data_IF_135308054290
#
_entry.id   IF_135308054290
#
_cell.length_a   1.000
_cell.length_b   1.000
_cell.length_c   1.000
_cell.angle_alpha   90.00
_cell.angle_beta   90.00
_cell.angle_gamma   90.00
#
_symmetry.space_group_name_H-M   'P 1'
#
loop_
_entity.id
_entity.type
_entity.pdbx_description
1 polymer ?
#
# COMPACT_ATOMS: atom_id res chain seq x y z
N UNK A 1 6.55 7.99 -4.97
CA UNK A 1 7.39 8.54 -3.99
C UNK A 1 6.61 9.98 -3.63
N UNK A 2 7.13 10.80 -2.05
CA UNK A 2 6.72 11.89 -1.10
C UNK A 2 5.99 12.81 -2.36
N UNK A 3 6.43 12.62 -3.96
CA UNK A 3 5.99 14.43 -4.95
C UNK A 3 4.93 14.74 -5.08
N UNK A 4 3.82 13.51 -4.52
CA UNK A 4 2.67 13.93 -4.61
C UNK A 4 2.05 15.14 -3.76
N UNK A 5 2.83 15.24 -2.28
CA UNK A 5 1.93 15.57 -1.14
C UNK A 5 1.58 16.82 -1.58
N UNK A 6 2.33 18.06 -1.77
CA UNK A 6 2.01 19.10 -2.27
C UNK A 6 1.03 19.50 -3.41
N UNK A 7 0.58 19.02 -4.80
CA UNK A 7 0.26 18.74 -5.53
C UNK A 7 -1.39 18.44 -4.77
N UNK A 8 -1.40 17.29 -4.10
CA UNK A 8 -2.35 16.87 -3.58
C UNK A 8 -3.17 18.14 -2.64
N UNK A 9 -2.33 18.88 -1.77
CA UNK A 9 -2.42 20.08 -1.27
C UNK A 9 -3.04 20.71 -1.49
N UNK A 10 -2.35 21.38 -3.12
CA UNK A 10 -2.98 22.27 -3.52
C UNK A 10 -4.42 21.94 -4.60
N UNK A 11 -4.18 20.88 -4.78
CA UNK A 11 -5.69 20.26 -5.07
C UNK A 11 -6.92 19.83 -4.20
N UNK A 12 -6.71 20.14 -2.95
CA UNK A 12 -7.33 20.43 -1.78
C UNK A 12 -7.75 21.59 -1.89
N UNK A 13 -7.32 22.38 -1.43
CA UNK A 13 -7.35 23.80 -1.41
C UNK A 13 -8.28 24.51 -2.21
N UNK A 14 -8.20 23.82 -3.91
CA UNK A 14 -8.97 24.07 -5.01
C UNK A 14 -9.81 23.65 -4.97
N UNK A 15 -10.21 23.30 -4.05
CA UNK A 15 -11.91 22.19 -4.28
C UNK A 15 -11.89 20.96 -5.14
N UNK A 16 -10.60 20.76 -5.31
CA UNK A 16 -11.25 19.31 -6.59
C UNK A 16 -10.71 18.10 -5.82
N UNK A 17 -12.12 17.57 -6.56
CA UNK A 17 -12.07 15.49 -6.20
C UNK A 17 -10.72 15.15 -6.50
N UNK A 18 -10.26 14.31 -5.60
CA UNK A 18 -8.89 13.73 -6.11
C UNK A 18 -9.26 12.56 -6.14
N UNK A 19 -8.62 11.98 -7.44
CA UNK A 19 -8.37 10.19 -7.74
C UNK A 19 -6.78 10.03 -7.23
N UNK A 20 -6.89 9.86 -5.92
CA UNK A 20 -5.51 9.30 -5.18
C UNK A 20 -4.95 7.83 -5.48
N UNK A 21 -3.77 7.99 -6.46
CA UNK A 21 -2.76 7.06 -6.71
C UNK A 21 -1.66 6.67 -6.31
N UNK A 22 -1.57 8.11 -5.68
CA UNK A 22 -0.07 8.32 -5.25
C UNK A 22 0.01 8.05 -3.81
N UNK A 23 0.03 6.63 -3.37
CA UNK A 23 -0.24 5.80 -1.65
C UNK A 23 0.45 6.71 -1.01
N UNK A 24 1.97 6.65 -1.50
CA UNK A 24 2.96 7.40 -0.65
C UNK A 24 2.39 8.52 0.21
N UNK A 25 1.27 9.15 -0.39
CA UNK A 25 1.02 10.64 -0.04
C UNK A 25 0.55 10.89 1.60
N UNK A 26 -0.73 9.38 1.34
CA UNK A 26 -1.28 9.32 2.78
C UNK A 26 -0.52 8.19 3.52
N UNK A 27 0.45 7.76 3.27
CA UNK A 27 1.56 6.78 4.28
C UNK A 27 2.16 8.06 5.10
N UNK A 28 2.73 8.74 4.40
CA UNK A 28 3.99 9.89 4.62
C UNK A 28 2.85 11.30 5.42
N UNK A 29 2.13 11.74 4.96
CA UNK A 29 1.53 12.33 5.10
C UNK A 29 -0.18 12.50 5.70
N UNK A 30 -0.91 11.40 5.68
CA UNK A 30 -2.25 11.12 5.99
C UNK A 30 -2.57 12.04 7.64
N UNK A 31 -1.53 12.53 8.45
CA UNK A 31 -2.22 13.65 9.39
C UNK A 31 -2.14 14.75 8.63
N UNK A 32 -1.98 15.28 7.75
CA UNK A 32 -2.17 16.92 7.13
C UNK A 32 -3.26 16.34 5.94
N UNK A 33 -3.22 15.10 5.41
CA UNK A 33 -4.44 15.37 4.27
C UNK A 33 -5.88 14.99 4.47
N UNK A 34 -5.82 14.13 5.35
CA UNK A 34 -6.87 13.77 5.66
C UNK A 34 -8.07 15.12 6.66
N UNK A 35 -7.14 15.40 7.41
CA UNK A 35 -8.24 16.54 8.09
C UNK A 35 -8.45 17.68 7.07
N UNK A 36 -7.18 17.71 6.18
CA UNK A 36 -7.57 19.10 4.74
C UNK A 36 -8.64 18.68 4.32
N UNK A 37 -8.62 17.37 3.68
CA UNK A 37 -9.72 17.03 2.95
C UNK A 37 -11.07 17.54 3.52
N UNK A 38 -11.23 16.90 4.74
CA UNK A 38 -12.51 17.22 5.57
C UNK A 38 -12.73 18.58 5.70
N UNK A 39 -11.73 19.39 6.15
CA UNK A 39 -11.91 20.82 6.01
C UNK A 39 -12.79 21.88 4.80
N UNK A 40 -11.89 21.37 3.60
CA UNK A 40 -12.30 21.79 2.82
C UNK A 40 -13.69 21.23 1.87
N UNK A 41 -14.25 20.23 2.62
CA UNK A 41 -15.51 19.00 1.67
C UNK A 41 -14.96 18.54 0.80
N UNK A 42 -13.72 18.10 0.22
CA UNK A 42 -12.99 17.22 -1.13
C UNK A 42 -13.03 15.85 -0.71
N UNK A 43 -13.63 15.48 -1.64
CA UNK A 43 -13.79 13.78 -1.39
C UNK A 43 -12.27 13.43 -2.24
N UNK A 44 -11.74 12.15 -1.38
CA UNK A 44 -10.18 11.53 -1.90
C UNK A 44 -10.76 9.91 -2.08
N UNK A 45 -10.81 9.96 -3.64
CA UNK A 45 -11.34 8.22 -4.34
C UNK A 45 -9.95 7.68 -4.08
N UNK A 46 -10.31 6.65 -4.28
CA UNK A 46 -8.61 5.22 -4.20
C UNK A 46 -8.80 4.90 -5.52
N UNK A 47 -7.69 4.88 -6.29
CA UNK A 47 -7.03 4.21 -7.48
C UNK A 47 -6.85 2.92 -7.06
N UNK A 48 -5.81 3.16 -6.17
CA UNK A 48 -4.81 1.80 -5.86
C UNK A 48 -6.23 0.82 -5.54
N UNK A 49 -6.27 -0.81 -6.09
CA UNK A 49 -7.03 -1.66 -6.40
C UNK A 49 -7.52 -2.45 -4.78
N UNK A 50 -6.84 -2.40 -3.85
CA UNK A 50 -7.46 -3.19 -2.95
C UNK A 50 -8.23 -1.74 -2.21
N UNK A 51 -7.67 -0.28 -2.01
CA UNK A 51 -8.58 0.22 -1.56
C UNK A 51 -9.48 0.90 -2.00
N UNK A 52 -9.69 0.94 -3.63
CA UNK A 52 -11.03 1.16 -4.81
C UNK A 52 -12.15 0.05 -3.99
N UNK A 53 -11.27 -1.55 -4.09
CA UNK A 53 -12.52 -2.73 -4.02
C UNK A 53 -13.07 -2.43 -2.05
N UNK A 54 -12.34 -1.91 -1.07
CA UNK A 54 -12.98 -1.39 0.24
C UNK A 54 -13.79 -0.68 0.00
N UNK A 55 -13.48 0.62 -0.67
CA UNK A 55 -14.17 1.68 -1.40
C UNK A 55 -15.99 1.35 -1.43
N UNK A 56 -15.42 0.17 -2.74
CA UNK A 56 -16.79 -0.39 -3.44
C UNK A 56 -17.66 -1.17 -2.62
N UNK A 57 -17.00 -1.72 -1.52
CA UNK A 57 -17.64 -2.78 -0.33
C UNK A 57 -18.26 -1.99 0.47
N UNK A 58 -17.94 -0.63 0.67
CA UNK A 58 -18.37 0.57 1.44
C UNK A 58 -20.23 0.71 1.14
N UNK A 59 -20.15 0.98 -0.38
CA UNK A 59 -20.91 1.77 -1.33
C UNK A 59 -22.51 0.94 -0.09
N UNK A 60 -23.90 2.17 0.03
CA UNK A 60 -24.50 1.75 0.34
C UNK A 60 -24.73 1.52 2.00
N UNK A 61 -23.43 1.16 2.53
CA UNK A 61 -23.34 0.80 4.07
C UNK A 61 -22.40 2.30 4.97
N UNK A 62 -22.48 2.97 4.28
CA UNK A 62 -22.07 4.14 5.37
C UNK A 62 -22.67 4.99 6.65
N UNK A 63 -23.86 3.71 7.19
CA UNK A 63 -24.03 4.03 8.58
C UNK A 63 -23.17 2.93 9.11
N UNK A 64 -23.06 2.03 8.43
CA UNK A 64 -22.41 0.69 9.16
C UNK A 64 -21.53 0.72 9.59
N UNK A 65 -20.47 0.57 10.77
CA UNK A 65 -19.11 0.58 10.97
C UNK A 65 -18.36 -0.38 10.63
N UNK A 66 -17.22 -0.14 9.99
CA UNK A 66 -16.53 -1.37 9.59
C UNK A 66 -16.07 -1.98 11.02
N UNK A 67 -16.39 -3.47 11.19
CA UNK A 67 -15.57 -4.23 12.13
C UNK A 67 -14.32 -4.74 11.68
N UNK A 68 -13.85 -5.15 10.27
CA UNK A 68 -12.58 -5.66 10.00
C UNK A 68 -12.33 -5.10 8.23
N UNK A 69 -11.30 -4.36 7.90
CA UNK A 69 -11.23 -4.62 6.68
C UNK A 69 -10.30 -5.99 5.79
N UNK A 70 -10.43 -6.76 4.94
CA UNK A 70 -9.87 -8.15 4.87
C UNK A 70 -8.83 -7.53 3.57
N UNK A 71 -7.80 -7.09 3.92
CA UNK A 71 -6.74 -6.98 3.35
C UNK A 71 -5.82 -7.60 1.59
N UNK A 72 -6.60 -8.26 1.12
CA UNK A 72 -5.74 -9.20 0.27
C UNK A 72 -4.57 -8.44 -0.22
N UNK A 73 -3.51 -10.04 -0.81
CA UNK A 73 -2.22 -9.59 -1.63
C UNK A 73 -2.02 -11.23 -2.24
N UNK A 74 -1.73 -10.71 -3.20
CA UNK A 74 -0.87 -11.86 -4.12
C UNK A 74 0.09 -12.71 -3.15
N UNK A 75 0.95 -12.18 -2.40
CA UNK A 75 1.94 -12.87 -1.59
C UNK A 75 3.40 -12.78 -2.39
N UNK A 76 3.25 -11.94 -3.75
CA UNK A 76 4.41 -12.12 -4.40
C UNK A 76 4.99 -13.35 -4.83
N UNK A 77 6.29 -12.55 -5.82
CA UNK A 77 6.55 -13.88 -6.52
C UNK A 77 7.70 -14.97 -5.46
N UNK A 78 7.66 -14.85 -4.10
CA UNK A 78 8.73 -15.45 -3.50
C UNK A 78 7.84 -16.29 -2.44
N UNK A 79 6.12 -15.98 -2.78
CA UNK A 79 5.06 -16.85 -1.83
C UNK A 79 5.77 -18.30 -1.32
N UNK A 80 5.50 -18.70 -0.25
CA UNK A 80 6.29 -19.95 0.34
C UNK A 80 7.96 -20.61 0.06
N UNK A 81 8.09 -19.31 -0.47
CA UNK A 81 9.81 -19.47 0.00
C UNK A 81 10.24 -19.12 1.82
N UNK A 82 11.24 -20.19 2.13
CA UNK A 82 12.04 -19.79 3.13
C UNK A 82 13.27 -18.82 3.18
N UNK A 83 13.51 -17.79 4.40
CA UNK A 83 14.27 -16.65 4.58
C UNK A 83 15.83 -17.24 3.67
N UNK A 84 16.39 -18.45 3.81
CA UNK A 84 17.52 -19.12 3.37
C UNK A 84 17.42 -18.98 1.82
N UNK A 85 16.11 -19.33 1.40
CA UNK A 85 15.97 -19.40 -0.08
C UNK A 85 16.17 -17.97 -0.76
N UNK A 86 16.19 -16.84 -0.09
CA UNK A 86 16.55 -15.60 -0.79
C UNK A 86 17.77 -14.82 -0.42
N UNK A 87 18.05 -15.59 -0.07
CA UNK A 87 19.93 -14.90 0.62
C UNK A 87 20.61 -15.13 -1.13
N UNK A 88 20.51 -15.59 -2.39
CA UNK A 88 20.60 -15.48 -3.44
C UNK A 88 20.41 -14.71 -4.90
N UNK A 89 18.84 -14.13 -4.07
CA UNK A 89 17.52 -13.84 -5.53
C UNK A 89 18.49 -12.08 -6.02
N UNK A 90 18.22 -12.44 -7.28
CA UNK A 90 18.14 -11.43 -8.26
C UNK A 90 17.17 -11.00 -8.90
N UNK A 91 17.42 -9.53 -9.38
CA UNK A 91 16.82 -7.95 -9.84
C UNK A 91 16.08 -9.01 -10.48
N UNK A 92 15.88 -10.11 -11.52
CA UNK A 92 15.37 -10.56 -12.58
C UNK A 92 14.22 -11.67 -12.13
N UNK A 93 15.15 -12.00 -11.02
CA UNK A 93 13.75 -13.29 -10.60
C UNK A 93 12.62 -12.51 -9.52
N UNK A 94 13.29 -11.71 -8.53
CA UNK A 94 11.96 -10.43 -8.07
C UNK A 94 11.11 -9.55 -8.48
N UNK A 95 11.47 -9.18 -10.09
CA UNK A 95 10.71 -8.53 -10.84
C UNK A 95 9.52 -9.26 -11.52
N UNK A 96 9.21 -11.20 -11.65
CA UNK A 96 8.63 -11.69 -11.84
C UNK A 96 7.73 -11.88 -11.15
N UNK A 97 6.61 -10.76 -11.47
CA UNK A 97 5.42 -11.04 -10.14
C UNK A 97 3.96 -11.75 -11.24
N UNK A 98 3.64 -13.00 -10.04
CA UNK A 98 3.10 -13.95 -11.10
C UNK A 98 1.38 -13.05 -11.49
N UNK A 99 0.50 -12.15 -11.16
CA UNK A 99 -0.56 -11.74 -11.78
C UNK A 99 -0.90 -10.70 -12.06
N UNK A 100 0.45 -9.58 -11.83
CA UNK A 100 0.57 -8.57 -12.63
C UNK A 100 1.36 -7.65 -13.19
N UNK A 101 1.27 -6.94 -14.19
CA UNK A 101 2.59 -6.53 -15.44
C UNK A 101 2.51 -4.82 -14.09
N UNK A 102 3.29 -4.90 -13.81
CA UNK A 102 3.40 -3.34 -12.68
C UNK A 102 4.94 -2.56 -13.54
N UNK A 103 5.20 -1.70 -12.71
CA UNK A 103 6.57 -0.73 -12.82
C UNK A 103 7.39 -1.54 -11.60
N UNK A 104 8.77 -1.60 -11.96
CA UNK A 104 9.76 -2.32 -11.17
C UNK A 104 9.86 -2.35 -9.59
N UNK A 105 9.42 -0.89 -9.39
CA UNK A 105 9.52 -0.48 -7.38
C UNK A 105 8.70 -1.27 -7.17
N UNK A 106 6.95 -0.92 -7.51
CA UNK A 106 5.88 -1.82 -7.04
C UNK A 106 6.32 -3.18 -6.76
N UNK A 107 6.87 -3.97 -8.06
CA UNK A 107 6.85 -5.31 -8.14
C UNK A 107 7.90 -5.34 -6.60
N UNK A 108 9.17 -5.05 -6.61
CA UNK A 108 10.09 -5.36 -5.94
C UNK A 108 9.44 -5.23 -4.60
N UNK A 109 8.55 -3.75 -4.15
CA UNK A 109 7.86 -4.02 -2.89
C UNK A 109 6.89 -5.28 -2.67
N UNK A 110 6.32 -5.60 -3.91
CA UNK A 110 5.41 -7.28 -3.93
C UNK A 110 6.02 -8.23 -3.43
N UNK A 111 7.50 -8.13 -3.37
CA UNK A 111 8.22 -9.76 -3.56
C UNK A 111 8.17 -9.37 -1.83
N UNK A 112 8.69 -7.70 -0.96
CA UNK A 112 9.03 -7.59 -0.02
C UNK A 112 7.81 -7.96 1.28
N UNK A 113 6.48 -7.91 0.87
CA UNK A 113 5.51 -7.33 1.14
C UNK A 113 5.23 -5.90 1.45
N UNK A 114 6.77 -5.22 1.21
CA UNK A 114 6.01 -3.54 1.79
C UNK A 114 4.95 -2.78 0.83
N UNK A 115 5.06 -3.38 -0.21
CA UNK A 115 3.50 -2.81 -0.76
C UNK A 115 2.70 -3.16 0.02
N UNK A 116 2.17 -4.73 0.49
CA UNK A 116 0.94 -4.29 1.68
C UNK A 116 1.34 -3.33 2.72
N UNK A 117 2.29 -3.22 3.32
CA UNK A 117 2.79 -2.77 4.45
C UNK A 117 2.25 -1.55 4.05
N UNK A 118 2.40 -0.84 3.04
CA UNK A 118 1.98 1.03 2.45
C UNK A 118 0.54 1.37 2.49
N UNK A 119 -0.35 0.18 1.91
CA UNK A 119 -1.08 0.06 2.05
C UNK A 119 -2.03 -0.44 3.18
N UNK A 120 -1.31 -1.21 3.80
CA UNK A 120 -2.06 -0.94 5.35
C UNK A 120 -2.55 0.75 6.44
N UNK A 121 -0.98 1.55 5.92
CA UNK A 121 -1.17 2.88 6.29
C UNK A 121 -2.02 3.75 5.48
N UNK A 122 -1.98 3.10 4.73
CA UNK A 122 -3.15 4.18 3.28
C UNK A 122 -4.50 3.75 3.71
N UNK A 123 -4.95 2.51 4.07
CA UNK A 123 -6.33 2.00 4.56
C UNK A 123 -6.60 2.25 5.48
N UNK A 124 -5.70 2.67 6.70
CA UNK A 124 -5.77 3.44 8.02
C UNK A 124 -6.82 4.71 8.10
N UNK A 125 -5.59 5.25 7.44
CA UNK A 125 -5.83 6.93 6.92
C UNK A 125 -7.32 6.95 6.11
N UNK A 126 -7.19 6.19 4.84
CA UNK A 126 -8.91 6.53 3.70
C UNK A 126 -9.59 5.80 4.96
N UNK A 127 -10.22 5.15 5.38
CA UNK A 127 -11.09 4.95 6.10
C UNK A 127 -11.23 5.00 7.48
N UNK A 128 -10.34 5.71 7.99
CA UNK A 128 -10.63 6.22 9.53
C UNK A 128 -10.58 4.83 10.40
N UNK A 129 -10.01 4.06 10.71
CA UNK A 129 -9.50 2.60 11.30
C UNK A 129 -8.58 2.64 11.83
N UNK A 130 -8.37 1.88 12.97
CA UNK A 130 -7.83 1.12 13.47
C UNK A 130 -6.80 -0.01 12.73
N UNK A 131 -5.53 -0.11 12.84
CA UNK A 131 -4.80 -0.45 12.50
C UNK A 131 -4.90 -2.56 12.96
N UNK A 132 -5.89 -2.27 14.41
CA UNK A 132 -6.42 -3.39 14.78
C UNK A 132 -7.47 -4.14 13.74
N UNK A 133 -8.08 -3.23 13.47
CA UNK A 133 -9.04 -3.47 12.32
C UNK A 133 -8.51 -4.38 11.09
N UNK A 134 -7.51 -4.30 10.40
CA UNK A 134 -7.12 -4.10 9.45
C UNK A 134 -6.32 -5.52 9.23
N UNK A 135 -6.71 -6.53 8.99
CA UNK A 135 -6.30 -8.16 8.54
C UNK A 135 -5.48 -7.97 6.70
N UNK A 136 -4.15 -8.61 6.90
CA UNK A 136 -3.42 -8.51 5.94
C UNK A 136 -4.13 -10.41 5.14
N UNK A 137 -4.97 -10.60 4.07
CA UNK A 137 -5.07 -12.18 3.58
C UNK A 137 -3.74 -12.61 2.46
N UNK A 138 -3.41 -13.30 2.57
CA UNK A 138 -2.63 -13.47 1.26
C UNK A 138 -3.84 -14.42 0.31
N UNK A 139 -4.04 -14.44 -1.14
CA UNK A 139 -5.19 -14.09 -1.81
C UNK A 139 -4.33 -14.56 -2.91
N UNK A 140 -3.45 -16.04 -3.48
CA UNK A 140 -3.22 -15.95 -4.65
C UNK A 140 -3.40 -15.71 -6.18
N UNK A 141 -4.47 -16.11 -6.39
CA UNK A 141 -5.41 -15.69 -7.36
C UNK A 141 -5.61 -14.21 -7.74
N UNK A 142 -5.64 -13.22 -6.76
CA UNK A 142 -5.60 -11.66 -6.78
C UNK A 142 -7.17 -11.70 -7.57
N UNK A 143 -8.35 -12.01 -7.39
CA UNK A 143 -9.60 -11.71 -8.11
C UNK A 143 -9.99 -11.11 -6.77
N UNK A 144 -10.29 -11.66 -5.65
CA UNK A 144 -10.80 -10.87 -4.27
C UNK A 144 -9.71 -9.93 -4.78
N UNK A 145 -9.91 -8.68 -4.81
CA UNK A 145 -9.22 -6.81 -4.54
C UNK A 145 -9.28 -6.85 -2.90
N UNK A 146 -10.16 -7.12 -1.96
CA UNK A 146 -10.22 -6.84 -0.73
C UNK A 146 -11.73 -6.75 -0.22
N UNK A 147 -12.05 -7.19 1.37
CA UNK A 147 -13.30 -6.59 1.40
C UNK A 147 -13.51 -6.47 2.75
N UNK A 148 -15.20 -6.24 3.04
CA UNK A 148 -15.04 -5.51 4.01
C UNK A 148 -16.08 -6.29 5.15
N UNK A 149 -15.73 -6.59 6.27
CA UNK A 149 -16.46 -7.69 7.42
C UNK A 149 -17.39 -6.48 8.22
N UNK A 150 -18.70 -6.37 8.32
CA UNK A 150 -19.64 -5.82 9.41
C UNK A 150 -19.50 -6.54 10.16
N UNK A 151 -20.88 -5.78 11.50
CA UNK A 151 -20.93 -6.21 12.79
C UNK A 151 -21.42 -7.57 12.90
N UNK A 152 -22.74 -7.96 11.92
CA UNK A 152 -23.43 -8.53 11.91
C UNK A 152 -22.91 -10.31 11.30
N UNK A 153 -21.44 -9.77 11.01
CA UNK A 153 -20.29 -11.11 10.41
C UNK A 153 -20.74 -10.88 9.01
N UNK A 154 -21.10 -10.47 8.25
CA UNK A 154 -21.44 -10.56 6.32
C UNK A 154 -19.98 -9.72 5.99
N UNK A 155 -19.64 -10.40 5.12
CA UNK A 155 -18.21 -9.83 4.24
C UNK A 155 -18.28 -9.69 2.95
N UNK A 156 -18.26 -8.10 2.81
CA UNK A 156 -19.01 -7.86 1.29
C UNK A 156 -17.29 -7.74 0.01
N UNK A 157 -17.04 -8.37 -0.39
CA UNK A 157 -15.90 -8.09 -1.68
C UNK A 157 -16.16 -7.58 -3.03
N UNK A 158 -15.13 -6.80 -3.61
CA UNK A 158 -15.08 -6.62 -4.95
C UNK A 158 -14.19 -7.64 -5.47
N UNK A 159 -15.01 -8.41 -6.94
CA UNK A 159 -13.96 -9.23 -7.60
C UNK A 159 -13.93 -8.56 -8.60
N UNK A 160 -12.59 -9.06 -9.76
CA UNK A 160 -12.45 -8.50 -10.85
C UNK A 160 -11.22 -9.42 -11.49
N UNK A 161 -11.23 -9.03 -12.63
CA UNK A 161 -9.70 -9.33 -13.34
C UNK A 161 -8.88 -8.32 -12.65
N UNK A 162 -7.52 -8.59 -12.85
CA UNK A 162 -6.33 -8.00 -12.45
C UNK A 162 -6.01 -6.95 -13.30
N UNK A 163 -6.54 -5.70 -13.62
CA UNK A 163 -6.94 -4.69 -14.07
C UNK A 163 -7.00 -3.48 -13.67
N UNK A 164 -5.64 -2.39 -13.53
CA UNK A 164 -6.10 -1.43 -13.37
C UNK A 164 -6.69 -0.33 -13.68
N UNK A 165 -7.49 -0.49 -14.94
CA UNK A 165 -8.45 0.22 -15.72
C UNK A 165 -9.93 0.15 -14.80
N UNK A 166 -10.14 -1.25 -13.99
CA UNK A 166 -11.55 -0.97 -13.51
C UNK A 166 -11.34 -0.54 -12.31
N UNK A 167 -10.21 0.31 -11.39
CA UNK A 167 -10.35 1.41 -10.13
C UNK A 167 -10.08 2.26 -10.47
N UNK A 168 -9.24 3.06 -11.81
CA UNK A 168 -8.65 4.07 -12.33
C UNK A 168 -10.45 4.36 -12.91
N UNK A 169 -10.85 3.76 -13.47
CA UNK A 169 -12.42 4.09 -14.50
C UNK A 169 -13.36 4.29 -13.19
N UNK A 170 -13.06 3.67 -11.92
CA UNK A 170 -13.95 4.19 -10.87
C UNK A 170 -14.03 5.60 -10.21
N UNK A 171 -12.93 5.70 -9.85
CA UNK A 171 -12.78 6.37 -9.35
C UNK A 171 -12.72 7.75 -9.99
N UNK A 172 -12.72 8.15 -11.66
CA UNK A 172 -13.02 9.01 -12.47
C UNK A 172 -14.39 9.43 -12.43
N UNK A 173 -15.02 7.91 -12.92
CA UNK A 173 -16.30 8.01 -13.57
C UNK A 173 -17.63 8.09 -11.63
N UNK A 174 -17.18 7.95 -11.15
CA UNK A 174 -17.76 7.61 -9.43
C UNK A 174 -19.15 8.57 -9.33
N UNK A 175 -20.38 8.18 -9.28
CA UNK A 175 -20.72 6.80 -8.62
C UNK A 175 -20.77 6.11 -9.63
N UNK A 176 -20.82 6.60 -11.33
CA UNK A 176 -21.48 5.67 -12.35
C UNK A 176 -20.39 4.46 -13.09
N UNK A 177 -21.01 3.31 -13.68
CA UNK A 177 -20.25 2.28 -14.37
C UNK A 177 -20.12 2.17 -15.38
N UNK A 178 -19.32 3.19 -16.39
CA UNK A 178 -19.56 2.73 -17.70
C UNK A 178 -19.27 1.54 -17.96
N UNK A 179 -19.04 1.02 -19.83
CA UNK A 179 -18.88 -0.17 -19.90
C UNK A 179 -17.10 0.45 -20.17
N UNK A 180 -16.59 -1.08 -19.77
CA UNK A 180 -14.80 -0.91 -19.90
C UNK A 180 -14.98 -2.09 -20.88
N UNK A 181 -13.75 -2.05 -22.23
CA UNK A 181 -13.06 -3.40 -22.87
C UNK A 181 -12.56 -3.86 -22.24
N UNK A 182 -12.11 -5.57 -22.23
CA UNK A 182 -10.90 -6.36 -21.68
C UNK A 182 -12.02 -7.56 -21.25
N UNK A 183 -11.42 -8.29 -20.77
CA UNK A 183 -11.62 -9.77 -19.93
C UNK A 183 -12.46 -9.62 -18.46
N UNK A 184 -13.39 -10.34 -18.72
CA UNK A 184 -14.01 -10.28 -17.69
C UNK A 184 -13.93 -11.48 -16.67
N UNK A 185 -14.12 -11.69 -15.54
CA UNK A 185 -14.34 -12.47 -14.69
C UNK A 185 -15.23 -13.54 -14.92
N UNK A 186 -14.51 -14.98 -15.21
CA UNK A 186 -15.27 -15.87 -15.49
C UNK A 186 -15.20 -16.86 -14.36
N UNK A 187 -16.01 -17.42 -13.28
CA UNK A 187 -16.16 -18.11 -12.44
C UNK A 187 -16.02 -19.51 -12.33
N UNK A 188 -16.66 -20.12 -13.74
CA UNK A 188 -16.19 -21.33 -14.28
C UNK A 188 -14.49 -21.56 -14.48
N UNK A 189 -13.87 -20.55 -14.93
CA UNK A 189 -13.11 -20.85 -15.26
C UNK A 189 -11.87 -20.74 -13.92
N UNK A 190 -12.12 -20.00 -13.16
CA UNK A 190 -11.51 -19.58 -12.13
C UNK A 190 -11.57 -20.89 -10.94
N UNK A 191 -12.67 -21.97 -11.14
CA UNK A 191 -12.70 -22.70 -10.06
C UNK A 191 -12.48 -22.63 -8.43
N UNK A 192 -11.78 -22.85 -8.31
CA UNK A 192 -10.88 -22.21 -6.35
C UNK A 192 -10.53 -20.60 -6.04
N UNK A 193 -10.72 -20.63 -5.08
CA UNK A 193 -9.92 -19.36 -4.36
C UNK A 193 -9.77 -19.89 -2.99
N UNK A 194 -8.45 -19.89 -2.64
CA UNK A 194 -7.66 -19.62 -1.70
C UNK A 194 -7.10 -18.88 -1.03
N UNK A 195 -6.58 -18.88 0.21
CA UNK A 195 -6.14 -17.39 1.25
C UNK A 195 -5.33 -18.27 2.41
N UNK A 196 -4.40 -17.56 2.72
CA UNK A 196 -3.30 -17.52 3.64
C UNK A 196 -3.23 -16.39 4.78
N UNK A 197 -2.32 -17.00 5.71
CA UNK A 197 -2.02 -16.26 6.43
C UNK A 197 -0.48 -15.71 5.92
N UNK A 198 -0.17 -14.32 6.04
CA UNK A 198 1.02 -14.02 5.86
C UNK A 198 1.88 -14.50 6.35
N UNK A 199 3.16 -14.72 5.64
CA UNK A 199 4.43 -15.40 6.26
C UNK A 199 5.71 -14.35 6.81
N UNK A 200 5.16 -13.58 8.21
CA UNK A 200 5.72 -12.39 8.88
C UNK A 200 7.38 -12.83 9.13
N UNK A 201 7.52 -13.89 9.03
CA UNK A 201 8.89 -14.50 9.62
C UNK A 201 9.86 -14.09 8.60
N UNK A 202 9.52 -14.62 7.22
CA UNK A 202 10.29 -14.49 6.03
C UNK A 202 10.10 -13.49 5.84
N UNK A 203 8.74 -12.60 5.47
CA UNK A 203 8.62 -11.23 5.06
C UNK A 203 8.40 -9.83 5.83
N UNK A 204 9.19 -9.62 6.22
CA UNK A 204 9.75 -8.79 7.17
C UNK A 204 9.08 -6.91 6.89
N UNK A 205 9.12 -7.34 5.85
CA UNK A 205 8.35 -5.58 5.03
C UNK A 205 7.05 -5.23 6.13
N UNK A 206 6.39 -5.97 6.15
CA UNK A 206 4.57 -6.38 6.52
C UNK A 206 4.97 -5.64 7.69
N UNK A 207 5.85 -6.44 8.28
CA UNK A 207 5.99 -6.13 10.16
C UNK A 207 6.58 -4.36 10.51
N UNK A 208 7.95 -3.99 9.41
CA UNK A 208 8.15 -2.98 9.35
C UNK A 208 7.23 -1.94 9.60
N UNK A 209 6.55 -1.78 8.07
CA UNK A 209 5.11 -1.21 7.96
C UNK A 209 4.74 -0.79 9.00
N UNK A 210 3.87 -2.00 9.83
CA UNK A 210 3.14 -2.39 10.93
C UNK A 210 3.57 -1.14 12.01
N UNK A 211 4.74 -2.03 12.52
CA UNK A 211 6.01 -0.70 13.38
C UNK A 211 5.93 0.64 13.32
N UNK A 212 6.10 1.34 12.03
CA UNK A 212 6.21 2.44 11.48
C UNK A 212 5.21 3.15 11.91
N UNK A 213 3.60 2.07 11.39
CA UNK A 213 2.44 2.72 11.53
C UNK A 213 2.34 2.86 13.31
N UNK A 214 1.98 1.76 13.75
CA UNK A 214 2.20 2.28 15.54
C UNK A 214 3.03 3.60 15.88
N UNK A 215 4.19 3.75 15.67
CA UNK A 215 4.96 4.84 16.14
C UNK A 215 4.52 5.84 15.70
N UNK A 216 4.01 5.98 14.36
CA UNK A 216 3.61 7.18 13.59
C UNK A 216 4.47 8.27 13.42
N UNK A 217 3.61 9.69 13.72
CA UNK A 217 4.78 10.63 13.24
C UNK A 217 5.52 10.78 12.16
N UNK A 218 6.97 10.88 11.81
CA UNK A 218 7.83 10.88 10.73
C UNK A 218 7.97 9.31 10.81
N UNK A 219 8.06 8.49 11.32
CA UNK A 219 8.47 7.28 11.35
C UNK A 219 8.03 6.37 9.96
N UNK A 220 6.99 6.56 9.60
CA UNK A 220 6.65 6.08 8.10
C UNK A 220 6.80 6.62 6.65
N UNK A 221 7.33 8.03 7.28
CA UNK A 221 8.16 8.43 6.44
C UNK A 221 9.09 8.40 5.80
N UNK A 222 10.10 7.93 7.24
CA UNK A 222 11.72 7.28 7.38
C UNK A 222 11.83 5.88 6.75
N UNK A 223 10.61 4.88 6.84
CA UNK A 223 10.16 3.72 6.67
C UNK A 223 9.98 4.01 4.67
N UNK A 224 8.90 4.57 4.17
CA UNK A 224 8.96 4.81 3.01
C UNK A 224 10.18 5.27 2.23
N UNK A 225 10.76 6.33 2.89
CA UNK A 225 12.12 6.61 1.98
C UNK A 225 12.95 5.89 2.32
N UNK A 226 13.17 5.09 3.15
CA UNK A 226 14.86 4.19 2.91
C UNK A 226 14.15 3.51 2.01
N UNK A 227 12.76 2.95 1.92
CA UNK A 227 12.41 1.60 1.02
C UNK A 227 12.60 2.39 -0.67
N UNK A 228 12.13 3.32 -0.67
CA UNK A 228 12.38 3.85 -2.08
C UNK A 228 13.58 3.81 -2.58
N UNK A 229 14.70 4.42 -1.52
CA UNK A 229 16.33 4.21 -1.57
C UNK A 229 17.29 2.85 -1.92
N UNK A 230 16.71 2.19 -0.67
CA UNK A 230 16.68 0.51 -0.80
C UNK A 230 16.45 -0.58 -2.35
N UNK A 231 15.33 -0.46 -2.71
CA UNK A 231 15.01 -0.52 -3.64
C UNK A 231 15.73 0.11 -5.23
N UNK A 232 16.36 1.07 -5.18
CA UNK A 232 16.82 1.58 -6.56
C UNK A 232 18.24 1.24 -6.36
N UNK A 233 18.61 1.02 -5.15
CA UNK A 233 19.92 0.04 -5.03
C UNK A 233 20.17 -0.94 -5.55
N UNK A 234 18.99 -1.95 -5.08
CA UNK A 234 18.70 -3.22 -5.54
C UNK A 234 18.70 -3.37 -7.07
N UNK A 235 18.24 -2.61 -7.69
CA UNK A 235 17.64 -2.70 -9.20
C UNK A 235 18.96 -2.29 -9.79
N UNK A 236 19.77 -1.62 -9.07
CA UNK A 236 21.40 -1.32 -10.00
C UNK A 236 22.22 -1.79 -9.33
N UNK A 237 21.69 -3.25 -8.76
CA UNK A 237 23.18 -3.94 -7.74
C UNK A 237 23.97 -4.11 -7.04
N UNK A 238 23.59 -3.02 -6.70
CA UNK A 238 24.39 -2.25 -5.14
C UNK A 238 24.10 -2.92 -4.16
N UNK A 239 23.21 -3.28 -3.95
CA UNK A 239 23.01 -4.22 -2.53
C UNK A 239 22.51 -5.49 -2.80
N UNK A 240 22.33 -6.74 -1.88
CA UNK A 240 21.45 -7.85 -2.01
C UNK A 240 20.23 -7.76 -1.74
N UNK A 241 19.00 -8.71 -2.06
CA UNK A 241 17.93 -8.63 -1.56
C UNK A 241 17.71 -8.36 -0.27
N UNK A 242 18.11 -8.70 0.04
CA UNK A 242 17.84 -9.36 2.08
C UNK A 242 18.09 -7.65 2.78
N UNK A 243 19.50 -7.20 1.90
CA UNK A 243 19.50 -5.81 3.11
C UNK A 243 18.42 -4.45 2.07
N UNK A 244 17.49 -4.87 1.29
CA UNK A 244 16.27 -3.64 1.36
C UNK A 244 15.91 -3.88 2.99
N UNK A 245 15.79 -4.75 3.27
CA UNK A 245 14.69 -4.98 4.93
C UNK A 245 15.50 -4.52 5.89
N UNK A 246 17.07 -4.83 5.71
CA UNK A 246 17.95 -4.40 6.89
C UNK A 246 18.53 -2.52 6.63
N UNK A 247 18.33 -2.39 5.75
CA UNK A 247 18.52 -0.53 5.15
C UNK A 247 16.74 -0.05 5.76
N UNK A 248 15.70 -0.65 5.50
CA UNK A 248 14.81 0.31 5.96
C UNK A 248 14.44 0.19 7.69
N UNK A 249 15.11 -1.21 8.17
CA UNK A 249 14.95 -1.17 9.60
C UNK A 249 15.84 0.10 10.58
N UNK A 250 17.25 -0.29 9.68
CA UNK A 250 18.17 0.75 10.75
C UNK A 250 18.09 2.08 10.17
N UNK A 251 16.74 2.63 9.12
CA UNK A 251 16.27 4.10 8.84
C UNK A 251 15.48 4.35 10.03
N UNK A 252 14.89 3.46 10.39
CA UNK A 252 13.93 3.55 11.09
C UNK A 252 14.26 4.01 12.78
N UNK A 253 14.95 2.93 12.57
CA UNK A 253 15.63 3.28 13.95
C UNK A 253 16.77 4.19 14.11
N UNK A 254 17.26 5.16 13.17
CA UNK A 254 17.86 6.27 13.63
C UNK A 254 17.41 7.46 12.94
N UNK A 255 15.85 7.28 13.09
CA UNK A 255 15.11 9.03 12.11
C UNK A 255 14.76 8.89 13.78
N UNK A 256 15.24 10.66 14.23
CA UNK A 256 14.31 11.04 15.10
C UNK A 256 13.23 11.42 14.96
N UNK A 257 12.32 11.31 16.32
CA UNK A 257 10.74 11.30 15.95
C UNK A 257 10.15 12.65 15.98
N UNK A 258 9.71 12.95 15.62
CA UNK A 258 8.68 13.72 15.45
C UNK A 258 7.07 13.40 15.21
N UNK A 259 6.56 14.14 15.91
CA UNK A 259 5.05 13.49 16.11
C UNK A 259 3.87 14.04 15.40
N UNK A 260 4.14 14.97 15.08
CA UNK A 260 3.07 15.38 14.21
C UNK A 260 3.75 16.34 13.36
N UNK A 261 4.73 16.08 12.36
CA UNK A 261 5.94 16.22 10.85
C UNK A 261 4.92 17.49 10.08
N UNK A 262 5.22 18.62 10.26
CA UNK A 262 4.93 19.30 8.56
C UNK A 262 5.25 18.64 7.18
N UNK A 263 4.71 19.12 6.46
CA UNK A 263 5.58 19.30 5.08
C UNK A 263 6.69 18.90 5.01
N UNK A 264 7.34 19.92 5.30
CA UNK A 264 8.90 20.77 5.18
C UNK A 264 9.80 19.61 5.75
N UNK A 265 9.21 19.06 7.43
CA UNK A 265 10.28 18.14 8.28
C UNK A 265 9.52 16.98 7.64
N UNK A 266 8.62 16.34 7.17
CA UNK A 266 8.54 15.29 6.34
C UNK A 266 9.57 15.06 4.84
N UNK A 267 9.41 16.10 4.64
CA UNK A 267 10.65 16.11 2.99
C UNK A 267 11.91 16.20 4.15
N UNK A 268 12.33 17.14 5.11
CA UNK A 268 13.70 16.67 5.55
C UNK A 268 14.18 15.36 6.17
N UNK A 269 13.23 14.88 6.58
CA UNK A 269 13.12 13.38 7.12
C UNK A 269 13.26 12.25 6.24
N UNK A 270 12.88 12.47 4.75
CA UNK A 270 13.22 11.97 3.37
C UNK A 270 14.63 12.21 3.30
N UNK A 271 15.34 13.49 2.89
CA UNK A 271 16.52 13.54 3.32
C UNK A 271 17.51 12.84 3.74
N UNK A 272 17.48 13.33 5.10
CA UNK A 272 17.93 12.47 6.37
C UNK A 272 17.89 11.07 6.23
N UNK A 273 17.43 10.05 5.97
CA UNK A 273 17.23 8.65 5.36
C UNK A 273 18.14 8.72 4.21
N UNK A 274 18.16 9.32 3.11
CA UNK A 274 18.77 9.04 1.71
C UNK A 274 20.33 9.50 2.66
N UNK A 275 20.62 10.52 3.14
CA UNK A 275 22.06 10.89 3.25
C UNK A 275 22.14 9.79 4.37
N UNK A 276 21.86 9.47 4.94
CA UNK A 276 22.12 8.32 5.96
C UNK A 276 22.14 6.82 5.42
N UNK A 277 21.57 6.70 4.48
CA UNK A 277 21.95 5.21 3.66
C UNK A 277 23.18 5.54 2.65
N UNK A 278 23.31 6.93 1.89
CA UNK A 278 24.04 7.26 1.30
C UNK A 278 25.88 7.04 1.86
N UNK A 279 25.83 7.13 2.76
CA UNK A 279 27.22 7.00 3.90
C UNK A 279 27.78 5.58 4.27
N UNK A 280 26.55 4.57 4.10
CA UNK A 280 26.79 3.25 4.19
C UNK A 280 26.56 2.06 3.52
N UNK A 281 25.70 2.42 2.50
CA UNK A 281 25.45 1.08 1.19
C UNK A 281 25.65 1.74 -0.37
#
# INVERSE_FOLDING_TARGET
GMLGIRPTIAAIKAKKTIALANKETLVTAGHIIIPLAKEYGVSILPVDSEHSAIFQSLQGNSMNPIKKILLTASGGPFRGKKLSELEGIRVEDALKHPNWSMGQKITIDSSTMVNKGLEVIEAKWLFDVDLSQIQVVVHPQSVIHSAVEYADGAVIAQLGTPDMRIPIQYALYYPNRPALSGDRLDLFKLKNLTFEAPDLDTFKGLVLAMKAARAGGNIPTAFNAANERAVALFLNKKIKYLEIIDIIEACMENASFIENPSVDEILDTEQCAYDYISKRW
#
